data_IF_089565699469
#
_entry.id   IF_089565699469
#
_cell.length_a   1.000
_cell.length_b   1.000
_cell.length_c   1.000
_cell.angle_alpha   90.00
_cell.angle_beta   90.00
_cell.angle_gamma   90.00
#
_symmetry.space_group_name_H-M   'P 1'
#
loop_
_entity.id
_entity.type
_entity.pdbx_description
1 polymer ?
#
# COMPACT_ATOMS: atom_id res chain seq x y z
N UNK A 1 22.60 -11.32 -11.25
CA UNK A 1 21.38 -11.31 -12.01
C UNK A 1 20.93 -10.29 -12.84
N UNK A 2 19.82 -10.56 -13.45
CA UNK A 2 19.33 -9.59 -14.73
C UNK A 2 18.65 -8.75 -13.55
N UNK A 3 18.11 -7.75 -14.39
CA UNK A 3 17.53 -6.59 -13.67
C UNK A 3 15.74 -7.07 -13.90
N UNK A 4 15.24 -7.07 -12.48
CA UNK A 4 13.66 -7.26 -12.74
C UNK A 4 13.02 -6.04 -13.88
N UNK A 5 12.36 -6.33 -14.73
CA UNK A 5 11.74 -5.51 -15.50
C UNK A 5 9.84 -5.80 -15.21
N UNK A 6 9.39 -5.01 -15.49
CA UNK A 6 7.28 -5.34 -15.62
C UNK A 6 7.11 -4.11 -16.97
N UNK A 7 7.84 -4.52 -18.05
CA UNK A 7 7.72 -3.98 -19.49
C UNK A 7 6.08 -4.58 -19.72
N UNK A 8 5.43 -3.75 -20.34
CA UNK A 8 3.73 -4.39 -20.04
C UNK A 8 3.06 -4.73 -19.47
N UNK A 9 3.25 -4.82 -17.73
CA UNK A 9 2.51 -4.84 -16.71
C UNK A 9 1.69 -3.35 -16.15
N UNK A 10 1.12 -3.42 -15.52
CA UNK A 10 0.20 -2.31 -15.23
C UNK A 10 0.43 -2.93 -13.91
N UNK A 11 0.30 -1.69 -12.71
CA UNK A 11 0.22 -1.99 -11.01
C UNK A 11 -0.39 -0.33 -10.54
N UNK A 12 -1.11 -0.99 -9.94
CA UNK A 12 -1.98 -0.09 -8.72
C UNK A 12 -1.43 0.00 -7.33
N UNK A 13 -0.75 1.02 -7.01
CA UNK A 13 -0.46 1.71 -5.54
C UNK A 13 -1.04 2.43 -4.93
N UNK A 14 -1.70 1.86 -4.24
CA UNK A 14 -2.99 2.73 -3.10
C UNK A 14 -2.09 3.61 -2.15
N UNK A 15 -2.75 4.87 -1.32
CA UNK A 15 -1.79 5.39 -0.75
C UNK A 15 -0.17 6.13 -1.29
N UNK A 16 -0.43 6.17 -2.90
CA UNK A 16 1.08 6.37 -3.25
C UNK A 16 1.35 7.80 -3.30
N UNK A 17 1.21 8.87 -2.83
CA UNK A 17 1.40 10.27 -2.84
C UNK A 17 2.58 10.50 -2.04
N UNK A 18 2.70 9.76 -1.10
CA UNK A 18 3.66 9.88 0.36
C UNK A 18 4.37 8.13 0.23
N UNK A 19 5.72 8.72 0.82
CA UNK A 19 6.33 7.57 1.64
C UNK A 19 6.58 6.33 1.14
N UNK A 20 6.25 4.61 1.62
CA UNK A 20 6.31 3.82 1.10
C UNK A 20 5.74 3.73 -0.12
N UNK A 21 4.06 3.76 -0.29
CA UNK A 21 3.32 4.22 -1.50
C UNK A 21 3.85 4.82 -2.93
N UNK A 22 4.36 5.76 -2.65
CA UNK A 22 4.91 6.71 -3.52
C UNK A 22 7.09 6.19 -3.85
N UNK A 23 7.30 5.36 -3.03
CA UNK A 23 8.50 4.58 -3.18
C UNK A 23 8.08 3.33 -4.19
N UNK A 24 7.27 2.84 -3.91
CA UNK A 24 7.17 1.78 -4.66
C UNK A 24 6.59 1.62 -6.10
N UNK A 25 5.61 3.02 -5.96
CA UNK A 25 5.29 3.67 -7.82
C UNK A 25 5.86 4.00 -8.67
N UNK A 26 7.04 4.99 -7.84
CA UNK A 26 8.31 5.37 -8.49
C UNK A 26 9.19 3.98 -9.09
N UNK A 27 9.24 3.07 -8.24
CA UNK A 27 10.22 1.67 -8.62
C UNK A 27 10.03 0.81 -9.29
N UNK A 28 8.29 0.93 -9.52
CA UNK A 28 7.63 0.07 -10.56
C UNK A 28 8.16 0.36 -11.49
N UNK A 29 7.83 2.06 -11.90
CA UNK A 29 7.23 2.69 -12.80
C UNK A 29 8.67 2.92 -13.63
N UNK A 30 9.71 2.82 -13.12
CA UNK A 30 11.51 3.40 -13.12
C UNK A 30 11.47 1.58 -13.66
N UNK A 31 10.77 0.61 -13.56
CA UNK A 31 11.18 -1.13 -14.03
C UNK A 31 10.29 -1.24 -15.34
N UNK A 32 9.19 -0.38 -16.16
CA UNK A 32 8.91 -0.34 -17.38
C UNK A 32 7.02 -0.90 -16.85
N UNK A 33 6.79 -0.56 -15.42
CA UNK A 33 5.46 -1.01 -15.39
C UNK A 33 4.25 0.64 -15.53
N UNK A 34 3.45 0.35 -16.63
CA UNK A 34 2.37 1.24 -16.18
C UNK A 34 1.36 1.21 -14.91
N UNK A 35 1.86 2.96 -14.21
CA UNK A 35 1.52 2.90 -12.53
C UNK A 35 -0.09 3.89 -12.32
N UNK A 36 -0.86 3.21 -11.93
CA UNK A 36 -2.18 4.29 -11.24
C UNK A 36 -1.55 4.30 -9.86
N UNK A 37 -1.34 5.67 -9.82
CA UNK A 37 -0.92 6.34 -8.43
C UNK A 37 -2.66 6.81 -7.89
N UNK A 38 -2.94 5.93 -7.19
CA UNK A 38 -3.53 5.99 -5.86
C UNK A 38 -3.78 7.12 -4.76
N UNK A 39 -4.19 8.49 -3.96
CA UNK A 39 -3.82 9.08 -3.43
C UNK A 39 -4.77 10.44 -3.06
N UNK A 40 -5.68 10.21 -2.01
CA UNK A 40 -6.46 10.99 -1.68
C UNK A 40 -5.91 12.71 -1.11
N UNK A 41 -4.79 12.71 -1.19
CA UNK A 41 -3.79 14.00 -0.67
C UNK A 41 -4.59 14.14 0.87
N UNK A 42 -4.89 13.31 1.78
CA UNK A 42 -5.12 13.77 2.91
C UNK A 42 -3.89 13.67 4.06
N UNK A 43 -4.16 13.96 4.81
CA UNK A 43 -2.87 13.86 6.30
C UNK A 43 -2.73 12.44 6.83
N UNK A 44 -1.67 12.15 7.84
CA UNK A 44 -2.03 11.07 8.64
C UNK A 44 -3.10 10.32 8.89
N UNK A 45 -4.27 11.29 9.40
CA UNK A 45 -5.19 10.97 10.35
C UNK A 45 -6.29 11.26 9.20
N UNK A 46 -6.03 11.54 7.96
CA UNK A 46 -7.16 10.94 7.45
C UNK A 46 -8.24 12.59 6.90
N UNK A 47 -7.43 13.64 7.02
CA UNK A 47 -8.22 15.21 6.79
C UNK A 47 -7.95 15.54 5.66
N UNK A 48 -8.10 16.78 5.16
CA UNK A 48 -7.73 17.45 3.97
C UNK A 48 -7.85 16.72 2.74
N UNK A 49 -7.50 17.89 1.96
CA UNK A 49 -7.20 17.14 0.57
C UNK A 49 -5.96 17.33 -0.35
N UNK A 50 -5.23 17.22 -1.32
CA UNK A 50 -4.45 17.57 -2.47
C UNK A 50 -4.41 16.70 -3.27
N UNK A 51 -2.95 17.39 -4.15
CA UNK A 51 -2.33 16.99 -5.71
C UNK A 51 -1.31 16.07 -5.43
N UNK A 52 -1.26 14.94 -4.07
CA UNK A 52 -0.44 14.32 -3.87
C UNK A 52 -0.47 12.90 -4.85
N UNK A 53 -0.77 12.59 -5.54
CA UNK A 53 -0.88 11.58 -6.92
C UNK A 53 -0.94 12.44 -7.87
N UNK A 54 -1.14 13.09 -8.06
CA UNK A 54 -0.74 14.26 -9.88
C UNK A 54 1.01 14.12 -9.35
N UNK A 55 0.88 14.79 -8.33
CA UNK A 55 2.53 15.47 -8.12
C UNK A 55 3.35 14.02 -8.46
N UNK A 56 2.89 12.71 -8.05
CA UNK A 56 4.07 11.37 -8.23
C UNK A 56 4.07 10.74 -9.69
N UNK A 57 2.52 11.57 -9.87
CA UNK A 57 3.02 11.21 -11.74
C UNK A 57 3.68 11.50 -12.30
N UNK A 58 3.49 13.23 -11.84
CA UNK A 58 4.39 14.10 -13.10
C UNK A 58 5.75 13.57 -12.59
N UNK A 59 6.31 13.14 -11.80
CA UNK A 59 7.35 12.56 -11.33
C UNK A 59 7.98 12.00 -12.57
N UNK A 60 6.71 10.89 -12.57
CA UNK A 60 7.26 9.14 -13.51
C UNK A 60 6.75 9.77 -15.09
N UNK A 61 6.29 10.37 -14.87
CA UNK A 61 6.30 11.09 -16.70
C UNK A 61 7.17 12.00 -16.86
N UNK A 62 7.84 12.85 -16.36
CA UNK A 62 9.46 13.03 -16.54
C UNK A 62 10.75 12.19 -16.43
N UNK A 63 10.15 11.36 -16.05
CA UNK A 63 11.44 10.23 -15.75
C UNK A 63 11.01 9.73 -17.40
N UNK A 64 10.24 9.33 -17.97
CA UNK A 64 9.77 8.47 -19.52
C UNK A 64 8.69 7.73 -18.98
N UNK A 65 8.32 7.45 -17.35
CA UNK A 65 7.24 6.90 -17.66
C UNK A 65 6.06 6.43 -18.10
N UNK A 66 5.09 5.56 -17.48
CA UNK A 66 3.46 6.16 -17.58
C UNK A 66 2.65 5.67 -16.23
N UNK A 67 1.76 6.63 -16.20
CA UNK A 67 1.12 6.73 -14.87
C UNK A 67 -0.05 7.51 -15.21
N UNK A 68 -1.10 7.04 -14.06
CA UNK A 68 -2.16 8.14 -14.10
C UNK A 68 -2.70 8.31 -12.52
N UNK A 69 -3.01 9.32 -11.88
CA UNK A 69 -3.65 9.66 -10.71
C UNK A 69 -5.16 9.10 -10.91
N UNK A 70 -5.22 9.11 -9.24
CA UNK A 70 -6.49 8.62 -9.30
C UNK A 70 -6.89 8.90 -7.84
N UNK A 71 -8.12 9.90 -6.99
CA UNK A 71 -8.46 10.27 -6.12
C UNK A 71 -9.55 9.38 -5.54
N UNK A 72 -10.01 8.26 -5.89
CA UNK A 72 -11.05 7.53 -4.91
C UNK A 72 -10.76 6.87 -3.52
N UNK A 73 -11.29 7.03 -2.76
CA UNK A 73 -11.17 6.05 -1.87
C UNK A 73 -11.12 4.83 -1.66
N UNK A 74 -10.46 4.20 -0.97
CA UNK A 74 -10.33 2.72 -0.85
C UNK A 74 -11.10 2.37 0.30
N UNK A 75 -11.99 3.20 0.93
CA UNK A 75 -12.51 3.01 2.45
C UNK A 75 -14.15 2.45 1.59
N UNK A 76 -14.54 2.43 0.37
CA UNK A 76 -15.44 2.01 -0.16
C UNK A 76 -15.53 1.38 -1.15
N UNK A 77 -16.64 0.53 -1.63
CA UNK A 77 -16.58 -1.01 -2.68
C UNK A 77 -16.38 -0.24 -3.87
N UNK A 78 -17.12 1.42 -3.81
CA UNK A 78 -17.38 1.98 -5.18
C UNK A 78 -15.56 2.66 -5.80
N UNK A 79 -15.27 3.07 -4.38
CA UNK A 79 -13.74 3.57 -4.67
C UNK A 79 -12.73 2.29 -4.44
N UNK A 80 -13.01 1.46 -4.16
CA UNK A 80 -12.38 0.06 -4.49
C UNK A 80 -12.02 -0.43 -6.10
N UNK A 81 -13.86 -0.01 -6.67
CA UNK A 81 -13.84 -0.78 -8.03
C UNK A 81 -13.28 0.56 -9.14
N UNK A 82 -13.35 1.90 -8.82
CA UNK A 82 -12.97 2.93 -9.13
C UNK A 82 -11.55 2.64 -9.94
N UNK A 83 -10.61 2.58 -8.42
CA UNK A 83 -9.17 2.44 -8.25
C UNK A 83 -8.62 1.40 -9.41
N UNK A 84 -9.47 0.70 -9.28
CA UNK A 84 -8.67 -0.59 -10.58
C UNK A 84 -9.64 -0.75 -12.25
N UNK A 85 -10.73 0.04 -11.95
CA UNK A 85 -10.90 0.52 -13.43
C UNK A 85 -10.30 1.53 -14.00
N UNK A 86 -9.70 2.56 -13.13
CA UNK A 86 -8.55 3.66 -13.77
C UNK A 86 -7.04 3.02 -14.35
N UNK A 87 -6.83 1.62 -13.73
CA UNK A 87 -5.68 0.92 -15.03
C UNK A 87 -6.61 0.20 -15.67
N UNK A 88 -7.55 -0.49 -15.98
CA UNK A 88 -8.07 -1.30 -16.95
C UNK A 88 -8.57 0.20 -18.19
N UNK A 89 -9.14 0.75 -17.65
CA UNK A 89 -9.38 1.98 -18.88
C UNK A 89 -8.06 2.56 -19.42
N UNK A 90 -7.46 3.11 -18.36
CA UNK A 90 -5.76 3.51 -18.82
C UNK A 90 -5.54 2.76 -19.73
N UNK A 91 -5.03 1.60 -19.31
CA UNK A 91 -3.59 0.84 -19.43
C UNK A 91 -4.47 -0.64 -20.45
N UNK A 92 -5.63 -0.86 -20.26
CA UNK A 92 -6.36 -2.02 -20.32
C UNK A 92 -6.26 -3.57 -19.83
N UNK A 93 -5.42 -3.45 -19.02
CA UNK A 93 -5.30 -4.57 -17.15
C UNK A 93 -4.71 -4.27 -16.70
N UNK A 94 -4.81 -5.01 -15.47
CA UNK A 94 -4.36 -4.80 -13.90
C UNK A 94 -3.38 -5.90 -13.78
N UNK A 95 -1.99 -6.37 -13.42
CA UNK A 95 -1.32 -7.40 -12.83
C UNK A 95 -0.67 -7.35 -11.67
N UNK A 96 -0.52 -6.45 -10.80
CA UNK A 96 -0.15 -6.07 -9.74
C UNK A 96 -0.96 -4.60 -9.14
N UNK A 97 -1.31 -5.18 -7.92
CA UNK A 97 -2.01 -4.53 -6.50
C UNK A 97 -0.84 -3.95 -5.30
N UNK A 98 -0.47 -2.83 -4.47
CA UNK A 98 0.34 -2.94 -3.63
C UNK A 98 -1.06 -2.09 -2.84
N UNK A 99 -1.40 -2.68 -1.54
CA UNK A 99 -2.26 -2.16 -0.95
C UNK A 99 -1.31 -1.52 0.07
N UNK A 100 -1.21 -0.23 0.28
CA UNK A 100 -0.31 0.12 1.07
C UNK A 100 -1.44 1.77 1.74
N UNK A 101 -2.44 1.99 1.09
CA UNK A 101 -3.27 2.92 2.01
C UNK A 101 -3.37 3.04 3.29
N UNK A 102 -3.34 4.22 4.22
CA UNK A 102 -3.42 4.10 5.52
C UNK A 102 -3.64 4.99 6.65
N UNK A 103 -3.97 5.35 7.46
CA UNK A 103 -4.57 6.77 8.26
C UNK A 103 -4.03 5.91 9.96
N UNK A 104 -4.04 6.93 10.62
CA UNK A 104 -3.69 6.53 11.91
C UNK A 104 -4.72 7.04 13.22
N UNK A 105 -5.23 6.69 13.91
CA UNK A 105 -6.09 7.25 14.84
C UNK A 105 -6.04 6.21 16.37
N UNK A 106 -4.73 6.74 16.74
CA UNK A 106 -4.45 6.18 17.93
C UNK A 106 -4.81 6.62 19.36
N UNK A 107 -5.33 6.22 20.24
CA UNK A 107 -6.04 5.86 21.35
C UNK A 107 -6.24 4.76 22.31
N UNK A 108 -5.28 5.20 23.34
CA UNK A 108 -5.83 3.97 24.09
C UNK A 108 -7.32 3.29 24.50
N UNK A 109 -7.20 2.02 24.24
CA UNK A 109 -8.65 0.82 24.69
C UNK A 109 -9.89 1.31 24.89
N UNK A 110 -9.83 1.98 25.99
CA UNK A 110 -10.42 2.26 26.92
C UNK A 110 -10.77 3.52 27.17
N UNK A 111 -10.52 4.37 25.91
CA UNK A 111 -10.90 5.81 25.91
C UNK A 111 -11.14 6.01 23.89
N UNK A 112 -10.93 4.38 23.26
CA UNK A 112 -10.95 4.68 21.29
C UNK A 112 -12.36 4.84 21.55
N UNK A 113 -12.83 5.75 20.76
CA UNK A 113 -14.50 5.83 19.83
C UNK A 113 -14.57 4.86 18.97
N UNK A 114 -15.83 4.62 18.62
CA UNK A 114 -16.43 4.10 17.72
C UNK A 114 -15.76 4.55 16.16
N UNK A 115 -15.43 6.01 16.14
CA UNK A 115 -15.47 6.80 15.16
C UNK A 115 -13.84 6.40 14.93
N UNK A 116 -12.93 6.28 15.84
CA UNK A 116 -11.66 6.05 15.64
C UNK A 116 -11.57 4.79 15.17
N UNK A 117 -12.05 3.48 15.80
CA UNK A 117 -11.83 2.42 15.05
C UNK A 117 -12.19 2.38 13.68
N UNK A 118 -13.70 2.95 13.55
CA UNK A 118 -14.06 2.27 12.22
C UNK A 118 -13.33 2.98 10.91
N UNK A 119 -13.02 4.44 11.47
CA UNK A 119 -12.10 5.11 9.94
C UNK A 119 -10.85 3.90 10.00
N UNK A 120 -10.36 3.42 11.34
CA UNK A 120 -8.99 2.68 10.65
C UNK A 120 -9.04 1.82 10.29
N UNK A 121 -10.35 0.97 10.65
CA UNK A 121 -10.63 -0.39 10.06
C UNK A 121 -11.33 -0.50 8.67
N UNK A 122 -11.69 0.82 7.91
CA UNK A 122 -12.44 0.96 7.16
C UNK A 122 -11.33 1.20 5.85
N UNK A 123 -10.22 2.00 6.22
CA UNK A 123 -9.47 2.51 5.21
C UNK A 123 -7.84 1.08 5.28
N UNK A 124 -7.64 0.63 6.20
CA UNK A 124 -6.75 -0.71 6.27
C UNK A 124 -7.44 -1.55 6.05
N UNK A 125 -8.29 -2.77 6.40
CA UNK A 125 -8.64 -3.67 6.22
C UNK A 125 -9.89 -3.93 5.26
N UNK A 126 -11.02 -2.93 5.00
CA UNK A 126 -11.72 -3.20 3.98
C UNK A 126 -11.66 -2.55 2.73
N UNK A 127 -10.75 -1.52 3.40
CA UNK A 127 -9.66 -1.13 2.11
C UNK A 127 -9.06 -1.87 1.03
N UNK A 128 -8.13 -2.84 1.73
CA UNK A 128 -7.51 -3.72 1.08
C UNK A 128 -8.58 -4.65 0.46
N UNK A 129 -9.67 -5.01 1.43
CA UNK A 129 -10.54 -5.97 0.62
C UNK A 129 -10.99 -5.75 -0.52
N UNK A 130 -12.01 -4.51 -0.63
CA UNK A 130 -12.46 -3.99 -1.78
C UNK A 130 -11.38 -4.09 -3.12
N UNK A 131 -10.17 -3.24 -2.84
CA UNK A 131 -9.44 -3.10 -4.04
C UNK A 131 -8.92 -4.35 -4.48
N UNK A 132 -8.41 -5.43 -3.69
CA UNK A 132 -8.09 -6.74 -4.17
C UNK A 132 -9.54 -7.36 -4.66
N UNK A 133 -10.65 -7.47 -3.91
CA UNK A 133 -11.69 -8.17 -4.51
C UNK A 133 -12.14 -8.13 -5.65
N UNK A 134 -11.51 -6.00 -6.25
CA UNK A 134 -11.92 -5.58 -7.72
C UNK A 134 -11.16 -6.08 -8.46
N UNK A 135 -9.67 -6.37 -8.19
CA UNK A 135 -8.71 -6.72 -9.29
C UNK A 135 -8.74 -8.24 -9.04
N UNK A 136 -9.71 -9.08 -8.43
CA UNK A 136 -9.25 -10.30 -8.41
C UNK A 136 -9.92 -11.24 -9.74
N UNK A 137 -11.05 -10.71 -10.23
CA UNK A 137 -11.92 -10.95 -11.08
C UNK A 137 -10.47 -11.19 -13.13
N UNK A 138 -9.97 -10.03 -12.80
CA UNK A 138 -9.19 -9.46 -13.71
C UNK A 138 -7.60 -10.70 -14.21
N UNK A 139 -7.08 -10.55 -12.58
CA UNK A 139 -6.63 -11.84 -12.22
C UNK A 139 -6.82 -13.34 -12.53
N UNK A 140 -7.71 -13.23 -12.17
CA UNK A 140 -8.49 -14.39 -12.86
C UNK A 140 -8.95 -15.22 -14.44
N UNK A 141 -9.25 -13.75 -14.92
CA UNK A 141 -9.25 -14.13 -16.60
C UNK A 141 -7.60 -13.73 -17.16
N UNK A 142 -6.90 -13.66 -16.55
CA UNK A 142 -5.33 -13.49 -17.29
C UNK A 142 -4.79 -14.63 -16.55
N UNK A 143 -5.01 -15.44 -15.68
CA UNK A 143 -4.37 -16.22 -14.96
C UNK A 143 -3.18 -16.09 -14.63
N UNK A 144 -2.93 -14.93 -13.81
CA UNK A 144 -1.77 -14.23 -13.44
C UNK A 144 -1.93 -13.24 -12.45
N UNK A 145 -1.22 -12.67 -11.77
CA UNK A 145 -1.65 -11.41 -10.75
C UNK A 145 -0.32 -11.89 -9.59
N UNK A 146 -0.64 -10.38 -8.71
CA UNK A 146 0.08 -10.61 -7.64
C UNK A 146 -0.14 -9.22 -6.74
N UNK A 147 -0.28 -9.59 -5.37
CA UNK A 147 -0.75 -9.36 -4.18
C UNK A 147 0.84 -8.65 -3.63
N UNK A 148 0.63 -7.35 -3.04
CA UNK A 148 1.02 -7.27 -1.50
C UNK A 148 0.73 -5.72 -0.89
N UNK A 149 0.65 -6.55 0.41
CA UNK A 149 -0.30 -5.87 1.16
C UNK A 149 0.76 -5.35 2.49
N UNK A 150 0.35 -4.18 2.91
CA UNK A 150 1.43 -3.52 4.20
C UNK A 150 0.30 -3.50 5.58
N UNK A 151 1.44 -4.89 5.97
CA UNK A 151 1.09 -5.40 7.24
C UNK A 151 2.07 -4.44 8.91
N UNK A 152 1.70 -4.69 9.80
CA UNK A 152 2.64 -4.37 10.64
C UNK A 152 3.01 -5.39 11.93
N UNK A 153 4.22 -5.06 12.59
CA UNK A 153 4.62 -5.53 13.58
C UNK A 153 3.49 -5.22 14.66
N UNK A 154 2.77 -4.12 15.08
CA UNK A 154 1.47 -3.88 15.70
C UNK A 154 0.50 -4.79 15.21
N UNK A 155 -0.04 -5.67 14.49
CA UNK A 155 -0.25 -6.75 13.81
C UNK A 155 -0.17 -7.73 14.10
N UNK A 156 1.07 -8.26 14.24
CA UNK A 156 2.19 -9.16 15.15
C UNK A 156 1.99 -9.36 16.31
N UNK A 157 1.86 -8.33 17.04
CA UNK A 157 2.53 -8.39 18.88
C UNK A 157 1.94 -7.64 19.85
N UNK A 158 1.07 -6.75 19.00
CA UNK A 158 0.51 -5.33 19.43
C UNK A 158 1.24 -4.32 19.78
N UNK A 159 0.56 -3.51 19.64
CA UNK A 159 0.86 -1.98 19.99
C UNK A 159 0.31 -1.56 21.12
N UNK A 160 0.80 -0.40 22.37
CA UNK A 160 -0.15 0.59 23.16
C UNK A 160 -0.78 1.58 22.06
N UNK A 161 -2.14 1.82 22.13
CA UNK A 161 -2.85 3.09 21.68
C UNK A 161 -3.05 2.64 20.16
N UNK A 162 -2.77 1.32 19.82
CA UNK A 162 -2.65 1.05 18.43
C UNK A 162 -3.96 0.07 18.16
N UNK A 163 -5.22 -0.57 19.09
CA UNK A 163 -5.92 -1.40 18.94
C UNK A 163 -7.04 -2.03 18.02
N UNK A 164 -7.39 -0.92 17.10
CA UNK A 164 -7.84 -0.56 15.82
C UNK A 164 -6.47 -0.62 14.89
N UNK A 165 -5.68 -0.45 14.92
CA UNK A 165 -4.35 -0.31 13.83
C UNK A 165 -3.77 -2.02 13.77
N UNK A 166 -3.61 -2.57 14.75
CA UNK A 166 -3.05 -3.50 15.52
C UNK A 166 -4.06 -4.67 14.92
N UNK A 167 -5.65 -4.49 15.22
CA UNK A 167 -6.39 -5.80 14.72
C UNK A 167 -6.83 -5.79 13.22
N UNK A 168 -6.94 -4.39 12.24
CA UNK A 168 -6.88 -3.93 10.82
C UNK A 168 -5.74 -4.67 10.23
N UNK A 169 -3.76 -4.75 10.70
CA UNK A 169 -3.31 -5.20 10.46
C UNK A 169 -2.90 -6.93 10.49
N UNK A 170 -3.27 -6.91 11.51
CA UNK A 170 -3.79 -8.64 11.76
C UNK A 170 -4.81 -9.44 10.74
N UNK A 171 -5.39 -8.62 10.77
CA UNK A 171 -6.23 -8.95 9.48
C UNK A 171 -6.09 -9.22 8.19
N UNK A 172 -5.40 -8.31 7.82
CA UNK A 172 -4.71 -8.25 6.63
C UNK A 172 -3.99 -9.40 6.24
N UNK A 173 -2.96 -9.68 7.17
CA UNK A 173 -2.19 -10.57 7.14
C UNK A 173 -3.01 -12.09 7.20
N UNK A 174 -3.99 -12.15 7.61
CA UNK A 174 -5.05 -13.64 7.20
C UNK A 174 -5.42 -13.61 6.03
N UNK A 175 -6.21 -12.18 5.59
CA UNK A 175 -7.00 -12.02 4.40
C UNK A 175 -5.43 -12.36 3.16
N UNK A 176 -4.81 -12.06 3.45
CA UNK A 176 -3.54 -12.38 2.26
C UNK A 176 -3.36 -13.53 1.83
N UNK A 177 -2.93 -14.62 3.13
CA UNK A 177 -3.21 -16.32 3.10
C UNK A 177 -4.33 -16.36 2.46
N UNK A 178 -5.75 -16.04 2.80
CA UNK A 178 -6.95 -16.72 2.19
C UNK A 178 -6.64 -16.63 0.59
N UNK A 179 -6.36 -15.10 0.38
CA UNK A 179 -6.09 -14.89 -0.93
C UNK A 179 -5.26 -15.78 -1.91
N UNK A 180 -4.30 -16.02 -1.03
CA UNK A 180 -3.04 -16.84 -1.86
C UNK A 180 -3.18 -18.44 -2.05
N UNK A 181 -4.25 -18.82 -1.03
CA UNK A 181 -5.04 -20.06 -1.09
C UNK A 181 -5.82 -20.21 -1.96
N UNK A 182 -6.61 -19.43 -2.39
CA UNK A 182 -8.12 -19.15 -3.15
C UNK A 182 -7.65 -18.88 -4.64
N UNK A 183 -6.71 -18.22 -4.70
CA UNK A 183 -6.45 -17.47 -6.11
C UNK A 183 -5.02 -18.01 -6.45
N UNK A 184 -4.29 -19.43 -5.86
CA UNK A 184 -2.98 -20.24 -6.50
C UNK A 184 -3.35 -20.98 -7.40
N UNK A 185 -4.67 -21.43 -7.90
CA UNK A 185 -4.90 -21.95 -8.75
C UNK A 185 -5.37 -21.23 -10.22
N UNK A 186 -4.88 -19.80 -10.29
CA UNK A 186 -4.81 -18.80 -11.14
C UNK A 186 -3.83 -18.30 -11.26
N UNK A 187 -2.62 -18.81 -10.99
CA UNK A 187 -1.24 -17.98 -10.35
C UNK A 187 -1.23 -17.00 -9.80
N UNK A 188 -1.81 -16.35 -8.99
CA UNK A 188 -1.58 -15.33 -8.51
C UNK A 188 -1.83 -15.26 -7.08
N UNK A 189 -0.41 -14.70 -6.77
CA UNK A 189 0.03 -14.66 -5.54
C UNK A 189 -0.22 -13.20 -4.61
N UNK A 190 -0.23 -14.02 -3.51
CA UNK A 190 -0.72 -12.47 -2.36
C UNK A 190 0.59 -12.75 -1.11
N UNK A 191 1.23 -11.76 -0.80
CA UNK A 191 2.06 -11.34 -0.37
C UNK A 191 1.95 -10.14 1.15
N UNK A 192 2.62 -10.19 2.38
CA UNK A 192 2.42 -9.19 3.56
C UNK A 192 3.85 -8.91 3.16
N UNK A 193 3.76 -7.46 3.78
CA UNK A 193 5.36 -6.41 4.19
C UNK A 193 4.93 -6.24 5.55
N UNK A 194 5.85 -6.49 6.60
CA UNK A 194 5.38 -5.49 7.66
C UNK A 194 7.01 -4.43 7.70
N UNK A 195 7.07 -3.51 6.87
CA UNK A 195 8.10 -2.67 7.00
C UNK A 195 8.10 -2.04 7.77
N UNK A 196 9.48 -1.76 7.93
CA UNK A 196 10.34 -0.51 9.05
C UNK A 196 10.89 0.27 8.45
N UNK A 197 10.30 1.75 8.03
CA UNK A 197 10.72 2.57 7.26
C UNK A 197 10.48 4.32 8.45
N UNK A 198 11.64 5.25 7.97
CA UNK A 198 10.93 6.13 8.44
C UNK A 198 9.88 7.14 7.11
N UNK A 199 8.66 7.46 7.94
CA UNK A 199 7.80 7.86 7.52
C UNK A 199 6.90 9.04 8.53
N UNK A 200 5.86 9.39 7.74
CA UNK A 200 5.15 10.48 8.24
C UNK A 200 4.50 9.78 9.61
N UNK A 201 4.21 8.69 9.34
CA UNK A 201 3.44 7.79 10.23
C UNK A 201 4.60 8.21 11.51
N UNK A 202 5.69 7.65 11.82
CA UNK A 202 6.53 7.49 12.47
C UNK A 202 7.60 8.95 12.96
N UNK A 203 7.47 9.98 11.98
CA UNK A 203 7.58 11.63 12.36
C UNK A 203 7.19 11.95 13.45
N UNK A 204 5.68 11.20 14.30
CA UNK A 204 5.06 11.92 15.02
C UNK A 204 5.53 11.29 16.86
N UNK A 205 6.63 10.50 16.56
CA UNK A 205 6.95 10.12 18.01
C UNK A 205 8.23 11.16 18.39
N UNK A 206 7.77 11.23 19.73
CA UNK A 206 8.13 12.76 20.88
C UNK A 206 9.74 12.18 20.80
N UNK A 207 10.13 13.51 20.92
CA UNK A 207 11.73 13.93 20.61
C UNK A 207 12.07 14.65 21.97
N UNK A 208 11.68 14.67 23.43
CA UNK A 208 11.13 15.63 24.49
C UNK A 208 12.99 14.89 25.05
N UNK A 209 13.00 13.80 25.03
CA UNK A 209 14.53 13.28 25.64
C UNK A 209 15.57 12.74 24.61
N UNK A 210 16.72 13.01 25.54
CA UNK A 210 18.07 12.63 24.58
C UNK A 210 17.99 11.34 24.15
N UNK A 211 17.54 10.12 24.46
CA UNK A 211 17.08 8.66 24.37
C UNK A 211 15.84 8.71 23.00
N UNK A 212 15.12 9.19 22.87
CA UNK A 212 13.94 9.60 21.90
C UNK A 212 14.83 10.32 21.05
N UNK A 213 15.55 11.24 20.87
CA UNK A 213 16.21 12.34 20.08
C UNK A 213 17.39 10.94 19.41
N UNK A 214 17.82 10.42 20.29
CA UNK A 214 18.75 9.18 19.28
C UNK A 214 17.61 7.99 18.95
N UNK A 215 16.85 7.64 19.42
CA UNK A 215 16.13 6.65 18.39
C UNK A 215 15.50 7.27 17.49
N UNK A 216 15.06 8.31 17.20
CA UNK A 216 14.20 9.17 15.79
C UNK A 216 15.42 8.99 15.00
N UNK A 217 16.49 9.59 15.59
CA UNK A 217 18.14 10.13 15.09
C UNK A 217 18.37 8.38 13.77
N UNK A 218 17.93 7.45 15.04
CA UNK A 218 18.26 6.17 14.33
C UNK A 218 17.31 5.32 13.49
N UNK A 219 16.33 5.63 13.29
CA UNK A 219 14.86 5.33 12.68
C UNK A 219 15.00 6.37 11.34
N UNK A 220 15.49 7.88 11.39
CA UNK A 220 15.92 8.71 9.82
C UNK A 220 16.46 7.95 8.84
N UNK A 221 17.48 7.54 9.29
CA UNK A 221 18.41 6.09 9.00
C UNK A 221 17.60 5.02 7.92
N UNK A 222 16.39 4.99 8.20
CA UNK A 222 15.27 3.45 7.45
C UNK A 222 14.74 4.14 6.41
N UNK A 223 15.31 4.48 5.41
CA UNK A 223 14.58 5.33 4.37
C UNK A 223 13.59 4.37 3.49
N UNK A 224 12.46 5.13 3.13
CA UNK A 224 11.74 4.10 2.79
C UNK A 224 12.22 3.46 1.45
N UNK A 225 13.02 4.28 0.22
CA UNK A 225 13.55 3.59 -0.57
C UNK A 225 14.05 1.82 -0.11
N UNK A 226 14.54 1.86 0.77
CA UNK A 226 15.19 0.36 1.32
C UNK A 226 14.08 -1.26 1.35
N UNK A 227 13.20 -0.39 1.47
CA UNK A 227 11.67 -1.28 1.30
C UNK A 227 11.48 -1.62 0.00
N UNK A 228 11.77 -0.97 -0.92
CA UNK A 228 10.97 -0.97 -2.59
C UNK A 228 11.22 -2.69 -2.75
N UNK A 229 13.14 -2.69 -2.60
CA UNK A 229 13.62 -3.84 -3.71
C UNK A 229 12.56 -4.74 -3.58
N UNK A 230 11.93 -5.45 -1.78
CA UNK A 230 11.32 -6.24 -0.99
C UNK A 230 10.44 -6.16 -2.34
N UNK A 231 9.18 -5.17 -2.24
CA UNK A 231 8.28 -4.98 -3.05
C UNK A 231 8.19 -5.75 -4.37
N UNK A 232 9.36 -4.65 -4.72
CA UNK A 232 9.52 -5.54 -6.27
C UNK A 232 9.58 -7.01 -6.48
N UNK A 233 10.57 -7.55 -5.44
CA UNK A 233 10.41 -8.97 -5.88
C UNK A 233 9.38 -9.69 -5.81
N UNK A 234 8.35 -9.16 -4.45
CA UNK A 234 7.59 -9.89 -4.44
C UNK A 234 6.36 -10.52 -5.21
N UNK A 235 6.54 -9.06 -6.00
CA UNK A 235 5.55 -8.86 -7.44
C UNK A 235 5.86 -9.45 -8.92
N UNK A 236 7.49 -10.08 -8.76
CA UNK A 236 8.04 -10.32 -10.18
C UNK A 236 7.81 -11.76 -10.18
N UNK A 237 8.04 -11.98 -11.30
CA UNK A 237 8.01 -13.32 -11.86
C UNK A 237 8.86 -14.45 -10.88
N UNK A 238 10.28 -13.53 -10.58
CA UNK A 238 11.24 -14.08 -9.96
C UNK A 238 10.64 -14.74 -8.23
N UNK A 239 9.71 -14.43 -7.77
CA UNK A 239 9.00 -14.96 -6.32
C UNK A 239 8.42 -15.90 -6.53
N UNK A 240 8.02 -16.67 -7.57
CA UNK A 240 7.11 -17.47 -8.05
C UNK A 240 7.50 -19.17 -6.92
N UNK A 241 8.98 -19.07 -6.80
CA UNK A 241 9.79 -20.43 -6.01
C UNK A 241 9.47 -20.31 -4.47
#
# INVERSE_FOLDING_TARGET
>A
MAEIRFDDQVAVVTGAGHGLGRTYALELARRGAAVVVNDLGVDVHGLGTGPAADVVVEEIRKAGGRAVANTDSVATPEGGQAIVDAAVNEFGRVDIVINNAGILRDRLFSKMSEEEWTAVINVHLNGTFYVSRAAAPHFKEQNSGAFVHMTSTAGLIGNVGQPNYGAAKAGIAALSRSIAIEMSRYNVRSNCISPFAWSRMISSIPTDTPEQQERVSKLKQMDASKIAPLAVYLVSEQAKE
#
